data_IF_516117212469
#
_entry.id   IF_516117212469
#
_cell.length_a   1.000
_cell.length_b   1.000
_cell.length_c   1.000
_cell.angle_alpha   90.00
_cell.angle_beta   90.00
_cell.angle_gamma   90.00
#
_symmetry.space_group_name_H-M   'P 1'
#
loop_
_entity.id
_entity.type
_entity.pdbx_description
1 polymer ?
#
# COMPACT_ATOMS: atom_id res chain seq x y z
N UNK A 1 -18.85 -15.05 5.32
CA UNK A 1 -18.64 -13.90 4.35
C UNK A 1 -17.26 -13.49 3.35
N UNK A 2 -17.21 -13.52 2.66
CA UNK A 2 -15.95 -13.28 1.63
C UNK A 2 -14.58 -12.80 2.40
N UNK A 3 -13.73 -13.54 3.34
CA UNK A 3 -12.67 -13.50 3.73
C UNK A 3 -11.74 -13.14 2.51
N UNK A 4 -10.96 -12.26 3.03
CA UNK A 4 -9.53 -12.36 1.64
C UNK A 4 -8.38 -11.92 2.90
N UNK A 5 -7.72 -12.86 2.48
CA UNK A 5 -6.59 -13.13 3.38
C UNK A 5 -5.42 -12.19 2.95
N UNK A 6 -4.03 -11.53 3.69
CA UNK A 6 -3.03 -10.88 3.13
C UNK A 6 -1.74 -11.57 4.07
N UNK A 7 -1.16 -12.13 3.00
CA UNK A 7 -0.07 -13.13 3.42
C UNK A 7 0.82 -11.86 4.18
N UNK A 8 2.09 -12.66 5.26
CA UNK A 8 3.04 -12.05 6.18
C UNK A 8 3.95 -11.42 4.88
N UNK A 9 4.48 -10.32 4.86
CA UNK A 9 5.49 -9.49 3.67
C UNK A 9 4.98 -9.75 2.34
N UNK A 10 3.60 -9.66 2.48
CA UNK A 10 3.18 -9.67 1.08
C UNK A 10 3.68 -8.00 0.34
N UNK A 11 3.62 -8.10 -1.05
CA UNK A 11 4.52 -7.07 -1.57
C UNK A 11 4.31 -7.11 -3.08
N UNK A 12 3.48 -6.11 -3.94
CA UNK A 12 3.58 -6.04 -5.23
C UNK A 12 2.00 -6.65 -5.63
N UNK A 13 0.69 -6.17 -4.62
CA UNK A 13 -0.37 -6.89 -4.81
C UNK A 13 -1.37 -5.46 -4.37
N UNK A 14 -2.45 -5.22 -5.50
CA UNK A 14 -3.17 -4.06 -5.68
C UNK A 14 -4.59 -4.99 -5.46
N UNK A 15 -5.93 -4.65 -4.74
CA UNK A 15 -7.13 -5.34 -4.11
C UNK A 15 -7.83 -4.01 -4.45
N UNK A 16 -9.14 -4.51 -5.42
CA UNK A 16 -9.86 -3.71 -5.79
C UNK A 16 -11.38 -4.13 -4.97
N UNK A 17 -12.17 -3.06 -4.29
CA UNK A 17 -13.22 -3.19 -3.76
C UNK A 17 -14.27 -2.39 -4.86
N UNK A 18 -15.77 -2.72 -4.70
CA UNK A 18 -16.54 -1.86 -5.01
C UNK A 18 -17.52 -1.30 -3.51
N UNK A 19 -18.28 0.33 -3.41
CA UNK A 19 -18.68 0.56 -2.52
C UNK A 19 -20.06 0.49 -2.48
N UNK A 20 -20.76 -0.17 -2.14
CA UNK A 20 -22.12 0.15 -1.98
C UNK A 20 -22.77 1.11 -0.90
N UNK A 21 -22.11 2.25 -1.33
CA UNK A 21 -22.21 3.30 0.14
C UNK A 21 -22.99 4.20 -0.97
N UNK A 22 -24.14 4.96 -0.25
CA UNK A 22 -24.27 6.19 -0.79
C UNK A 22 -23.22 7.61 -1.18
N UNK A 23 -23.43 8.38 -1.68
CA UNK A 23 -22.27 9.18 -2.51
C UNK A 23 -21.66 9.94 -1.59
N UNK A 24 -22.69 10.79 -0.23
CA UNK A 24 -21.99 11.24 0.54
C UNK A 24 -21.00 10.55 1.53
N UNK A 25 -21.82 9.71 1.88
CA UNK A 25 -21.11 8.53 2.40
C UNK A 25 -19.55 7.80 1.99
N UNK A 26 -19.47 7.64 0.89
CA UNK A 26 -18.02 7.53 0.45
C UNK A 26 -17.43 8.35 -0.24
N UNK A 27 -17.67 9.98 0.05
CA UNK A 27 -17.11 10.99 -0.03
C UNK A 27 -16.42 10.93 1.48
N UNK A 28 -17.45 10.93 2.27
CA UNK A 28 -16.89 11.18 3.73
C UNK A 28 -15.60 9.54 3.95
N UNK A 29 -15.60 8.65 3.69
CA UNK A 29 -15.33 7.67 4.12
C UNK A 29 -13.36 7.92 3.20
N UNK A 30 -13.82 8.60 1.94
CA UNK A 30 -12.35 9.05 0.97
C UNK A 30 -11.33 9.50 1.89
N UNK A 31 -11.56 10.29 3.22
CA UNK A 31 -10.85 10.90 3.78
C UNK A 31 -9.83 11.11 4.87
N UNK A 32 -11.14 9.72 5.51
CA UNK A 32 -11.08 9.44 6.92
C UNK A 32 -10.50 7.95 6.99
N UNK A 33 -9.27 7.26 7.17
CA UNK A 33 -8.48 6.13 7.45
C UNK A 33 -8.85 5.23 8.23
N UNK A 34 -9.50 5.72 9.12
CA UNK A 34 -10.55 4.81 10.53
C UNK A 34 -11.77 4.13 9.76
N UNK A 35 -12.32 5.20 9.06
CA UNK A 35 -13.32 4.44 8.58
C UNK A 35 -13.18 3.29 7.29
N UNK A 36 -12.12 3.53 6.34
CA UNK A 36 -11.38 2.77 5.38
C UNK A 36 -10.79 1.33 6.30
N UNK A 37 -9.80 1.56 7.42
CA UNK A 37 -9.40 0.22 7.74
C UNK A 37 -11.23 -0.15 8.67
N UNK A 38 -11.83 0.29 9.58
CA UNK A 38 -12.65 -0.22 10.12
C UNK A 38 -13.77 -0.77 8.69
N UNK A 39 -13.64 -0.34 7.40
CA UNK A 39 -14.71 -1.25 6.65
C UNK A 39 -13.70 -2.22 6.41
N UNK A 40 -12.61 -2.46 5.99
CA UNK A 40 -11.87 -3.60 5.83
C UNK A 40 -11.89 -4.83 6.87
N UNK A 41 -12.19 -4.62 8.30
CA UNK A 41 -12.08 -5.28 9.25
C UNK A 41 -11.10 -5.29 10.26
N UNK A 42 -10.07 -4.30 9.87
CA UNK A 42 -8.80 -4.01 10.52
C UNK A 42 -8.59 -2.76 11.49
N UNK A 43 -7.41 -2.69 12.24
CA UNK A 43 -7.22 -1.47 13.40
C UNK A 43 -6.92 -0.37 12.53
N UNK A 44 -5.79 -0.50 11.74
CA UNK A 44 -5.39 0.58 10.31
C UNK A 44 -4.44 0.53 9.25
N UNK A 45 -4.87 0.74 8.73
CA UNK A 45 -4.40 1.01 7.00
C UNK A 45 -3.97 1.80 6.74
N UNK A 46 -2.71 1.92 5.97
CA UNK A 46 -1.87 2.98 5.93
C UNK A 46 -2.37 3.61 4.52
N UNK A 47 -3.43 5.06 4.53
CA UNK A 47 -3.69 6.12 3.52
C UNK A 47 -3.28 6.75 2.36
N UNK A 48 -1.81 6.13 2.60
CA UNK A 48 -1.40 6.81 1.89
C UNK A 48 -0.76 5.76 0.19
N UNK A 49 -1.48 4.62 0.85
CA UNK A 49 -1.53 3.37 0.23
C UNK A 49 -3.05 3.04 0.38
N UNK A 50 -3.86 3.77 0.50
CA UNK A 50 -5.43 3.48 0.02
C UNK A 50 -5.78 4.70 -0.64
N UNK A 51 -7.41 3.91 -2.06
CA UNK A 51 -7.36 5.12 -2.79
C UNK A 51 -8.78 4.78 -2.77
N UNK A 52 -9.59 5.84 -2.72
CA UNK A 52 -11.16 6.03 -2.38
C UNK A 52 -11.68 7.01 -3.75
N UNK A 53 -12.03 6.74 -4.72
CA UNK A 53 -13.01 7.72 -5.71
C UNK A 53 -13.62 6.82 -6.70
N UNK A 54 -14.78 7.83 -7.57
CA UNK A 54 -15.50 7.28 -8.49
C UNK A 54 -15.02 7.07 -9.86
N UNK A 55 -15.25 5.39 -10.19
CA UNK A 55 -15.53 5.22 -11.47
C UNK A 55 -15.11 6.04 -12.18
N UNK A 56 -16.48 7.24 -12.07
CA UNK A 56 -16.64 8.07 -13.13
C UNK A 56 -15.85 8.71 -13.09
N UNK A 57 -15.02 9.46 -12.39
CA UNK A 57 -13.69 10.67 -12.49
C UNK A 57 -12.65 9.69 -13.09
N UNK A 58 -12.68 8.53 -13.44
CA UNK A 58 -11.62 8.18 -14.58
C UNK A 58 -12.15 8.57 -16.40
N UNK A 59 -13.19 8.78 -16.16
CA UNK A 59 -13.96 9.60 -17.72
C UNK A 59 -13.38 7.87 -18.82
N UNK A 60 -12.78 8.41 -20.03
CA UNK A 60 -12.04 7.50 -21.09
C UNK A 60 -11.22 7.01 -20.20
N UNK A 61 -10.89 6.61 -19.65
CA UNK A 61 -9.62 5.84 -18.93
C UNK A 61 -10.22 4.82 -18.41
N UNK A 62 -10.97 5.00 -17.83
CA UNK A 62 -11.81 3.59 -16.97
C UNK A 62 -11.19 3.11 -15.52
N UNK A 63 -11.67 2.11 -15.04
CA UNK A 63 -10.95 1.65 -13.82
C UNK A 63 -9.89 0.34 -14.57
N UNK A 64 -9.85 -0.01 -15.50
CA UNK A 64 -8.94 -1.45 -16.09
C UNK A 64 -7.82 -0.31 -16.90
N UNK A 65 -7.70 0.72 -17.55
CA UNK A 65 -6.98 1.73 -17.59
C UNK A 65 -5.98 2.21 -16.57
N UNK A 66 -6.81 2.63 -15.74
CA UNK A 66 -6.12 3.27 -14.17
C UNK A 66 -5.23 1.81 -13.55
N UNK A 67 -6.23 0.98 -13.36
CA UNK A 67 -5.22 -0.72 -13.11
C UNK A 67 -3.58 -0.52 -13.60
N UNK A 68 -4.05 -0.72 -15.25
CA UNK A 68 -2.73 -0.84 -16.18
C UNK A 68 -1.61 0.20 -16.01
N UNK A 69 -2.04 1.42 -16.20
CA UNK A 69 -1.13 2.35 -16.40
C UNK A 69 -1.10 3.27 -15.06
N UNK A 70 -2.13 3.46 -14.36
CA UNK A 70 -1.91 4.12 -12.86
C UNK A 70 -0.97 3.25 -11.86
N UNK A 71 -1.35 2.18 -11.36
CA UNK A 71 -1.07 1.01 -10.73
C UNK A 71 -0.28 0.07 -11.08
N UNK A 72 0.44 0.09 -12.24
CA UNK A 72 1.11 0.05 -12.95
C UNK A 72 0.64 -1.78 -12.80
N UNK A 73 -0.68 -2.56 -12.75
CA UNK A 73 -0.81 -3.90 -12.60
C UNK A 73 -0.73 -4.51 -13.90
N UNK A 74 -0.25 -6.42 -13.58
CA UNK A 74 -0.17 -7.03 -15.03
C UNK A 74 -1.10 -6.92 -16.02
N UNK A 75 -0.47 -6.24 -17.38
CA UNK A 75 -1.69 -6.57 -18.13
C UNK A 75 -2.31 -7.14 -18.65
N UNK A 76 -2.00 -8.60 -18.56
CA UNK A 76 -2.65 -10.02 -18.73
C UNK A 76 -3.02 -10.28 -17.67
N UNK A 77 -3.35 -10.03 -16.54
CA UNK A 77 -4.76 -10.29 -15.28
C UNK A 77 -5.85 -9.22 -15.65
N UNK A 78 -5.56 -7.70 -15.94
CA UNK A 78 -6.03 -6.67 -16.10
C UNK A 78 -7.17 -7.41 -17.66
N UNK A 79 -6.31 -7.85 -18.41
CA UNK A 79 -7.45 -8.52 -19.91
C UNK A 79 -7.84 -9.58 -19.63
N UNK A 80 -7.77 -10.45 -18.76
CA UNK A 80 -8.67 -11.37 -18.15
C UNK A 80 -9.64 -10.50 -17.53
N UNK A 81 -10.17 -10.17 -17.02
CA UNK A 81 -10.59 -9.06 -15.79
C UNK A 81 -11.13 -7.90 -16.74
N UNK A 82 -11.17 -7.87 -17.88
CA UNK A 82 -11.81 -6.24 -18.60
C UNK A 82 -13.11 -6.63 -18.33
N UNK A 83 -14.13 -7.48 -19.33
CA UNK A 83 -15.47 -6.90 -18.91
C UNK A 83 -15.54 -6.89 -17.39
N UNK A 84 -15.56 -7.35 -16.29
CA UNK A 84 -15.70 -7.36 -15.24
C UNK A 84 -15.45 -6.08 -14.72
N UNK A 85 -14.34 -5.51 -15.15
CA UNK A 85 -13.75 -4.17 -13.99
C UNK A 85 -14.97 -2.81 -15.11
N UNK A 86 -14.81 -3.12 -16.29
CA UNK A 86 -15.79 -2.16 -17.34
C UNK A 86 -17.02 -2.38 -16.48
N UNK A 87 -17.68 -3.23 -16.08
CA UNK A 87 -19.10 -3.23 -15.68
C UNK A 87 -19.05 -2.47 -14.11
N UNK A 88 -18.31 -2.06 -13.23
CA UNK A 88 -18.08 -1.59 -12.50
C UNK A 88 -18.53 -0.40 -12.58
N UNK A 89 -19.43 0.80 -11.91
CA UNK A 89 -20.09 1.77 -11.38
C UNK A 89 -19.81 1.91 -10.18
N UNK A 90 -19.89 3.51 -9.84
CA UNK A 90 -19.94 4.16 -8.49
C UNK A 90 -18.69 4.11 -8.32
N UNK A 91 -18.05 3.87 -6.77
CA UNK A 91 -17.55 3.55 -5.82
C UNK A 91 -16.36 2.73 -5.72
N UNK A 92 -15.03 3.21 -5.75
CA UNK A 92 -13.91 1.83 -5.64
C UNK A 92 -12.85 2.35 -4.32
N UNK A 93 -12.98 1.25 -3.96
CA UNK A 93 -11.24 1.10 -2.81
C UNK A 93 -10.39 0.39 -3.60
N UNK A 94 -9.51 1.02 -3.91
CA UNK A 94 -7.83 0.42 -4.30
C UNK A 94 -7.23 0.48 -2.92
N UNK A 95 -6.77 -0.90 -2.50
CA UNK A 95 -5.69 -1.02 -1.57
C UNK A 95 -4.55 -2.03 -1.81
N UNK A 96 -3.39 -0.98 -2.00
CA UNK A 96 -2.14 -2.41 -2.08
C UNK A 96 -1.49 -2.82 -0.84
N UNK A 97 -0.92 -3.89 -1.14
CA UNK A 97 -0.04 -4.68 0.26
C UNK A 97 0.58 -3.69 1.00
N UNK A 98 1.25 -2.45 0.24
CA UNK A 98 1.85 -1.67 1.24
C UNK A 98 1.06 -1.19 2.76
N UNK A 99 -0.44 -1.03 2.03
CA UNK A 99 -1.35 -0.59 2.99
C UNK A 99 -1.13 -1.39 4.47
N UNK A 100 -1.13 -2.31 4.26
CA UNK A 100 -0.69 -3.16 5.60
C UNK A 100 0.48 -3.59 5.93
N UNK A 101 1.58 -3.08 6.07
CA UNK A 101 2.84 -2.43 6.53
C UNK A 101 3.56 -3.71 6.36
N UNK A 102 2.76 -4.67 5.65
CA UNK A 102 3.23 -6.43 6.05
C UNK A 102 3.27 -7.42 6.74
N UNK A 103 2.25 -7.17 7.47
CA UNK A 103 1.23 -7.51 8.41
C UNK A 103 0.57 -8.66 7.53
N UNK A 104 0.41 -9.75 8.08
CA UNK A 104 -0.80 -11.13 7.99
C UNK A 104 -1.78 -11.19 8.79
N UNK A 105 -2.82 -10.54 7.62
CA UNK A 105 -4.08 -9.85 8.34
C UNK A 105 -5.00 -10.65 7.87
N UNK A 106 -6.24 -11.23 8.48
CA UNK A 106 -7.91 -11.62 7.82
C UNK A 106 -8.77 -10.59 8.00
N UNK A 107 -8.94 -10.64 6.29
CA UNK A 107 -9.73 -8.81 6.31
C UNK A 107 -11.04 -9.76 6.35
N UNK A 108 -11.87 -8.69 7.04
CA UNK A 108 -13.40 -9.19 7.12
C UNK A 108 -14.29 -7.39 6.62
N UNK A 109 -14.31 -7.72 5.36
CA UNK A 109 -14.73 -5.89 4.72
C UNK A 109 -16.70 -6.35 5.18
N UNK A 110 -17.22 -5.21 5.43
CA UNK A 110 -18.30 -5.13 6.00
C UNK A 110 -19.05 -5.28 4.33
N UNK A 111 -20.39 -5.70 4.46
CA UNK A 111 -21.32 -5.54 3.20
C UNK A 111 -21.02 -4.86 2.16
N UNK A 112 -21.29 -3.65 2.31
CA UNK A 112 -20.99 -2.55 1.74
C UNK A 112 -19.84 -2.41 0.30
N UNK A 113 -18.72 -3.34 1.34
CA UNK A 113 -17.67 -3.61 0.60
C UNK A 113 -17.22 -5.11 -0.31
N UNK A 114 -17.56 -4.80 -1.41
CA UNK A 114 -18.03 -5.97 -2.63
C UNK A 114 -15.77 -6.31 -2.82
N UNK A 115 -15.63 -7.40 -2.51
CA UNK A 115 -13.86 -8.08 -3.06
C UNK A 115 -14.45 -7.84 -4.64
N UNK A 116 -13.41 -7.04 -5.75
CA UNK A 116 -13.88 -7.54 -7.20
C UNK A 116 -12.56 -8.47 -7.62
N UNK A 117 -11.43 -8.02 -7.21
CA UNK A 117 -9.96 -8.76 -7.57
C UNK A 117 -9.28 -8.61 -6.68
N UNK A 118 -8.03 -9.37 -6.76
CA UNK A 118 -6.50 -9.06 -6.31
C UNK A 118 -5.55 -9.23 -7.44
N UNK A 119 -5.25 -8.54 -8.06
CA UNK A 119 -4.05 -8.18 -8.84
C UNK A 119 -2.42 -8.40 -8.48
N UNK A 120 -1.78 -8.41 -9.52
CA UNK A 120 0.19 -8.21 -9.41
C UNK A 120 0.45 -7.06 -9.88
N UNK A 121 1.24 -6.35 -9.27
CA UNK A 121 2.02 -5.47 -10.36
C UNK A 121 2.86 -5.97 -10.83
N UNK A 122 3.41 -5.02 -12.35
CA UNK A 122 4.28 -5.88 -13.41
C UNK A 122 5.70 -5.41 -13.46
N UNK A 123 5.89 -5.75 -12.05
CA UNK A 123 7.52 -6.02 -11.58
C UNK A 123 7.33 -7.18 -11.89
N UNK A 124 8.90 -7.14 -12.03
CA UNK A 124 10.20 -8.33 -12.15
C UNK A 124 9.33 -9.67 -10.86
N UNK A 125 9.16 -10.67 -10.94
CA UNK A 125 8.46 -11.59 -10.46
C UNK A 125 9.52 -12.25 -9.01
N UNK A 126 9.72 -11.48 -8.70
CA UNK A 126 10.70 -11.74 -7.28
C UNK A 126 9.62 -12.45 -6.60
N UNK A 127 9.66 -13.76 -6.22
CA UNK A 127 9.15 -14.71 -5.23
C UNK A 127 9.43 -14.11 -3.87
N UNK A 128 8.75 -13.80 -3.39
CA UNK A 128 9.18 -13.78 -1.78
C UNK A 128 9.16 -14.28 -1.01
N UNK A 129 10.51 -15.06 -1.08
CA UNK A 129 10.98 -16.45 -0.57
C UNK A 129 11.40 -16.08 1.05
N UNK A 130 9.85 -16.37 1.55
CA UNK A 130 10.53 -16.28 3.27
C UNK A 130 11.30 -16.48 3.68
N UNK A 131 12.57 -15.80 4.38
CA UNK A 131 13.64 -15.76 4.48
C UNK A 131 13.64 -16.66 6.11
N UNK A 132 13.62 -17.87 5.66
CA UNK A 132 14.00 -18.88 7.00
C UNK A 132 15.83 -18.60 7.16
N UNK A 133 16.09 -17.64 7.39
CA UNK A 133 17.61 -17.59 8.19
C UNK A 133 17.88 -18.43 8.82
N UNK A 134 18.60 -19.97 8.49
CA UNK A 134 19.35 -20.54 9.42
C UNK A 134 20.32 -20.07 9.78
N UNK A 135 20.87 -18.95 9.82
CA UNK A 135 21.77 -18.28 10.84
C UNK A 135 21.11 -17.30 12.00
N UNK A 136 19.68 -17.32 11.80
CA UNK A 136 19.20 -17.19 13.16
C UNK A 136 19.29 -17.93 14.35
N UNK A 137 19.51 -19.24 14.11
CA UNK A 137 19.93 -20.06 15.31
C UNK A 137 20.91 -19.14 16.44
N UNK A 138 20.66 -19.35 18.00
CA UNK A 138 21.54 -19.25 18.71
C UNK A 138 22.48 -20.28 18.67
N UNK A 139 24.22 -19.63 18.96
CA UNK A 139 25.03 -20.45 18.22
C UNK A 139 25.03 -20.58 19.77
N UNK A 140 25.22 -21.60 20.13
CA UNK A 140 25.85 -21.77 21.62
C UNK A 140 27.36 -22.56 21.58
N UNK A 141 28.15 -21.76 21.00
CA UNK A 141 29.36 -21.80 21.22
C UNK A 141 30.14 -20.86 21.78
N UNK A 142 31.00 -21.50 22.81
CA UNK A 142 31.70 -20.80 24.31
C UNK A 142 32.73 -19.37 23.43
N UNK A 143 32.57 -18.15 23.81
CA UNK A 143 32.75 -16.70 23.21
C UNK A 143 34.82 -16.79 23.64
N UNK A 144 35.36 -16.59 22.72
CA UNK A 144 36.85 -15.94 23.07
C UNK A 144 37.25 -15.39 21.66
N UNK A 145 35.97 -13.93 21.41
CA UNK A 145 37.12 -12.63 20.86
C UNK A 145 36.48 -11.23 21.29
N UNK A 146 37.09 -10.58 22.22
CA UNK A 146 37.13 -9.55 22.58
C UNK A 146 36.76 -8.64 21.16
N UNK A 147 35.45 -8.26 20.80
CA UNK A 147 35.90 -6.96 19.55
C UNK A 147 36.80 -6.00 20.29
N UNK A 148 37.47 -5.81 19.06
CA UNK A 148 38.37 -4.53 18.95
C UNK A 148 37.73 -3.60 18.57
N UNK A 149 37.56 -2.65 19.50
CA UNK A 149 36.31 -1.25 19.37
C UNK A 149 36.55 -0.37 18.05
N UNK A 150 35.87 -0.25 17.02
CA UNK A 150 36.08 0.32 15.68
C UNK A 150 35.28 1.70 16.09
N UNK A 151 36.69 2.86 15.69
CA UNK A 151 36.80 4.24 15.89
C UNK A 151 35.12 4.82 15.36
N UNK A 152 35.15 5.93 16.18
CA UNK A 152 33.72 6.67 15.98
C UNK A 152 34.00 7.38 14.71
N UNK A 153 33.33 7.15 13.83
CA UNK A 153 33.37 7.66 12.53
C UNK A 153 32.14 9.04 12.54
N UNK A 154 32.35 10.08 12.87
CA UNK A 154 31.10 11.14 12.94
C UNK A 154 31.08 11.22 11.80
N UNK A 155 30.01 11.54 10.62
CA UNK A 155 30.30 12.36 9.89
C UNK A 155 29.27 12.18 8.87
N UNK A 156 28.32 12.89 8.90
CA UNK A 156 26.83 11.98 8.25
C UNK A 156 25.35 12.43 8.37
N UNK A 157 25.11 13.36 9.85
CA UNK A 157 24.35 13.71 10.60
C UNK A 157 24.02 15.30 9.94
N UNK A 158 24.97 15.91 9.75
CA UNK A 158 25.17 17.62 9.67
C UNK A 158 24.76 17.65 7.76
N UNK A 159 24.73 17.44 7.34
CA UNK A 159 24.16 17.78 5.89
C UNK A 159 22.89 17.95 5.42
N UNK A 160 21.93 16.59 6.11
CA UNK A 160 20.02 16.92 6.06
C UNK A 160 19.88 18.14 6.36
N UNK A 161 19.80 18.48 7.73
CA UNK A 161 19.43 19.36 8.62
C UNK A 161 19.76 20.74 7.71
N UNK A 162 21.09 21.22 7.36
CA UNK A 162 21.32 22.48 6.06
C UNK A 162 19.83 22.32 5.01
N UNK A 163 19.66 21.09 3.97
CA UNK A 163 18.73 21.05 3.18
C UNK A 163 17.38 21.15 3.39
N UNK A 164 17.48 20.63 4.95
CA UNK A 164 16.11 21.31 5.18
C UNK A 164 15.73 22.72 5.76
N UNK A 165 16.55 22.84 6.36
CA UNK A 165 16.59 24.54 6.53
C UNK A 165 16.12 25.24 5.38
N UNK A 166 17.11 25.42 4.70
CA UNK A 166 17.19 25.93 3.09
C UNK A 166 16.32 25.63 2.24
N UNK A 167 15.17 24.84 2.26
CA UNK A 167 13.77 24.32 1.85
C UNK A 167 12.90 24.97 2.75
N UNK A 168 12.90 25.21 3.81
CA UNK A 168 12.14 26.03 4.60
C UNK A 168 11.85 27.30 4.22
N UNK A 169 12.81 27.91 4.06
CA UNK A 169 13.35 29.26 3.46
C UNK A 169 12.64 30.07 2.72
N UNK A 170 13.10 28.50 1.46
CA UNK A 170 12.94 28.89 -0.07
C UNK A 170 10.77 28.52 -0.14
N UNK A 171 10.09 28.17 0.66
CA UNK A 171 8.78 28.27 0.83
C UNK A 171 8.15 29.41 1.87
N UNK A 172 8.79 29.46 3.08
CA UNK A 172 8.83 31.27 3.22
C UNK A 172 8.98 32.11 2.48
N UNK A 173 9.86 32.12 1.60
CA UNK A 173 10.39 33.33 0.71
C UNK A 173 9.24 33.50 -0.51
N UNK A 174 8.50 32.41 -0.83
CA UNK A 174 7.96 31.91 -1.99
C UNK A 174 6.28 32.48 -1.57
N UNK A 175 5.93 32.53 -0.07
CA UNK A 175 4.60 32.85 0.45
C UNK A 175 4.67 34.75 0.75
N UNK A 176 5.87 34.85 1.11
CA UNK A 176 6.07 36.35 1.29
C UNK A 176 6.33 37.82 0.17
N UNK A 177 6.54 36.79 -1.11
CA UNK A 177 7.22 37.32 -2.51
C UNK A 177 5.81 37.41 -3.37
#
# INVERSE_FOLDING_TARGET
MPHTEVAPQEAGKVRVYTLSLSDDEARAMRDDETAQAAALGIERIDAAFTEVFRVADLDQLGLAGYLRDGNGVNPDQIEKDRSKLAALDGWVMIVYSRAFAGQSLQLAPIPALTHIGTYTEGGPDTPVQAMEAEAAQPYTGIPRVSPAEPAKGGGGKTMVIVAVVALILLVIWWLLA
#
